data_IF_890100768084
#
_entry.id   IF_890100768084
#
_cell.length_a   1.000
_cell.length_b   1.000
_cell.length_c   1.000
_cell.angle_alpha   90.00
_cell.angle_beta   90.00
_cell.angle_gamma   90.00
#
_symmetry.space_group_name_H-M   'P 1'
#
loop_
_entity.id
_entity.type
_entity.pdbx_description
1 polymer ?
#
# COMPACT_ATOMS: atom_id res chain seq x y z
N UNK A 1 -45.36 -67.86 -35.53
CA UNK A 1 -43.85 -67.95 -35.39
C UNK A 1 -43.47 -66.52 -35.02
N UNK A 2 -42.65 -66.73 -33.41
CA UNK A 2 -41.09 -65.72 -33.44
C UNK A 2 -41.52 -64.20 -32.84
N UNK A 3 -41.23 -63.69 -32.00
CA UNK A 3 -40.68 -63.64 -31.20
C UNK A 3 -40.40 -62.72 -30.04
N UNK A 4 -41.01 -62.70 -28.51
CA UNK A 4 -40.00 -62.50 -27.45
C UNK A 4 -39.34 -60.91 -27.37
N UNK A 5 -39.78 -60.39 -26.60
CA UNK A 5 -38.54 -59.27 -26.02
C UNK A 5 -39.71 -58.41 -24.96
N UNK A 6 -39.85 -57.65 -23.72
CA UNK A 6 -38.50 -58.56 -22.94
C UNK A 6 -38.12 -56.78 -22.38
N UNK A 7 -38.81 -56.05 -21.90
CA UNK A 7 -38.28 -54.39 -21.30
C UNK A 7 -38.08 -55.06 -19.80
N UNK A 8 -37.17 -55.49 -19.43
CA UNK A 8 -35.81 -54.87 -18.08
C UNK A 8 -35.68 -53.74 -17.82
N UNK A 9 -36.49 -52.89 -16.88
CA UNK A 9 -36.48 -51.88 -16.23
C UNK A 9 -34.92 -51.69 -15.15
N UNK A 10 -34.33 -51.30 -15.35
CA UNK A 10 -32.88 -51.08 -14.31
C UNK A 10 -32.53 -49.43 -14.05
N UNK A 11 -33.25 -49.00 -13.35
CA UNK A 11 -32.92 -47.82 -12.29
C UNK A 11 -31.66 -47.44 -12.19
N UNK A 12 -30.58 -46.79 -12.75
CA UNK A 12 -29.68 -46.35 -11.78
C UNK A 12 -30.10 -45.70 -10.98
N UNK A 13 -29.66 -45.22 -9.73
CA UNK A 13 -29.61 -44.95 -8.42
C UNK A 13 -28.07 -44.22 -8.40
N UNK A 14 -28.67 -42.65 -8.56
CA UNK A 14 -27.28 -41.72 -9.04
C UNK A 14 -27.03 -40.93 -7.06
N UNK A 15 -26.22 -41.93 -7.11
CA UNK A 15 -25.20 -40.81 -5.82
C UNK A 15 -24.95 -39.75 -6.34
N UNK A 16 -25.22 -38.51 -5.97
CA UNK A 16 -25.44 -37.36 -5.93
C UNK A 16 -23.98 -37.14 -4.39
N UNK A 17 -22.84 -36.55 -4.96
CA UNK A 17 -21.85 -36.22 -4.03
C UNK A 17 -21.87 -34.82 -3.59
N UNK A 18 -22.52 -34.39 -2.24
CA UNK A 18 -22.40 -32.85 -2.17
C UNK A 18 -20.79 -33.12 -1.58
N UNK A 19 -20.17 -31.99 -2.64
CA UNK A 19 -19.36 -31.22 -1.77
C UNK A 19 -19.69 -30.10 -1.67
N UNK A 20 -18.62 -29.98 -0.27
CA UNK A 20 -19.40 -28.72 0.54
C UNK A 20 -18.41 -27.27 -0.21
N UNK A 21 -19.61 -26.45 -0.25
CA UNK A 21 -19.01 -25.20 -0.40
C UNK A 21 -18.03 -24.61 0.48
N UNK A 22 -16.79 -24.62 0.24
CA UNK A 22 -15.82 -23.49 0.63
C UNK A 22 -16.50 -22.06 0.71
N UNK A 23 -17.29 -21.78 1.88
CA UNK A 23 -17.28 -19.81 1.51
C UNK A 23 -16.26 -19.16 1.64
N UNK A 24 -16.09 -18.99 0.37
CA UNK A 24 -14.16 -17.92 0.38
C UNK A 24 -14.75 -16.61 1.09
N UNK A 25 -15.07 -16.60 2.43
CA UNK A 25 -15.16 -14.69 2.97
C UNK A 25 -13.97 -13.77 2.04
N UNK A 26 -14.78 -13.19 1.70
CA UNK A 26 -13.90 -12.08 1.11
C UNK A 26 -13.77 -10.78 2.13
N UNK A 27 -12.35 -10.48 2.11
CA UNK A 27 -11.68 -9.89 2.49
C UNK A 27 -12.75 -8.36 3.00
N UNK A 28 -13.16 -7.58 3.65
CA UNK A 28 -13.40 -6.25 3.78
C UNK A 28 -12.66 -5.65 2.98
N UNK A 29 -13.90 -4.88 1.87
CA UNK A 29 -13.49 -3.49 1.10
C UNK A 29 -12.70 -2.03 1.82
N UNK A 30 -11.96 -2.05 1.26
CA UNK A 30 -11.03 -0.33 1.67
C UNK A 30 -12.14 0.63 1.91
N UNK A 31 -11.68 1.29 3.08
CA UNK A 31 -12.89 2.35 2.98
C UNK A 31 -12.57 3.18 1.62
N UNK A 32 -13.97 4.60 1.78
CA UNK A 32 -13.82 5.16 0.29
C UNK A 32 -12.47 5.91 -0.01
N UNK A 33 -12.02 6.71 1.51
CA UNK A 33 -10.93 7.65 2.04
C UNK A 33 -9.45 7.02 1.92
N UNK A 34 -9.40 5.88 1.95
CA UNK A 34 -8.36 5.03 1.88
C UNK A 34 -8.22 5.00 -0.03
N UNK A 35 -9.55 4.48 -0.81
CA UNK A 35 -9.26 4.37 -2.27
C UNK A 35 -8.52 6.02 -3.06
N UNK A 36 -9.50 7.01 -2.12
CA UNK A 36 -8.98 8.48 -2.83
C UNK A 36 -8.01 8.57 -2.00
N UNK A 37 -7.46 8.49 -1.50
CA UNK A 37 -5.76 8.59 -0.83
C UNK A 37 -4.73 7.76 -2.23
N UNK A 38 -4.67 6.28 -2.16
CA UNK A 38 -4.42 5.56 -3.30
C UNK A 38 -4.26 6.10 -4.52
N UNK A 39 -5.42 6.60 -4.88
CA UNK A 39 -5.39 7.07 -6.32
C UNK A 39 -5.39 8.25 -6.79
N UNK A 40 -4.99 9.09 -5.70
CA UNK A 40 -4.00 10.38 -5.57
C UNK A 40 -2.77 10.51 -5.74
N UNK A 41 -2.46 9.51 -4.74
CA UNK A 41 -0.74 8.87 -4.41
C UNK A 41 0.01 8.51 -5.80
N UNK A 42 -1.42 7.49 -6.50
CA UNK A 42 -0.86 6.84 -7.66
C UNK A 42 0.06 7.86 -8.68
N UNK A 43 -1.29 8.63 -9.12
CA UNK A 43 -1.11 9.85 -9.63
C UNK A 43 -0.20 10.16 -9.80
N UNK A 44 0.14 11.35 -8.37
CA UNK A 44 1.42 12.08 -7.80
C UNK A 44 2.37 11.47 -8.35
N UNK A 45 2.45 10.25 -8.08
CA UNK A 45 3.82 9.05 -8.37
C UNK A 45 4.53 8.70 -9.55
N UNK A 46 3.07 8.69 -10.38
CA UNK A 46 3.03 7.92 -11.25
C UNK A 46 3.37 6.15 -11.86
N UNK A 47 2.72 6.23 -10.48
CA UNK A 47 3.52 4.71 -10.41
C UNK A 47 2.03 3.95 -9.17
N UNK A 48 1.73 2.93 -9.27
CA UNK A 48 0.89 2.03 -8.73
C UNK A 48 1.51 1.04 -7.44
N UNK A 49 0.47 1.31 -6.49
CA UNK A 49 0.48 0.86 -4.92
C UNK A 49 0.12 -0.04 -4.65
N UNK A 50 -0.21 -0.77 -3.49
CA UNK A 50 -1.12 -1.53 -2.42
C UNK A 50 -1.44 -1.27 -1.27
N UNK A 51 -2.33 -1.71 -0.74
CA UNK A 51 -3.48 -0.77 0.23
C UNK A 51 -3.57 -2.18 1.09
N UNK A 52 -3.24 -1.75 2.13
CA UNK A 52 -3.47 -2.93 3.36
C UNK A 52 -4.40 -2.11 4.53
N UNK A 53 -5.39 -3.06 5.03
CA UNK A 53 -6.35 -2.06 6.41
C UNK A 53 -5.27 -2.48 7.28
N UNK A 54 -5.45 -1.78 8.50
CA UNK A 54 -5.15 -2.24 9.79
C UNK A 54 -4.46 -1.12 10.42
N UNK A 55 -3.77 -1.56 12.12
CA UNK A 55 -3.78 -0.21 13.00
C UNK A 55 -2.40 0.72 12.03
N UNK A 56 -2.47 2.10 11.67
CA UNK A 56 -1.64 3.49 11.41
C UNK A 56 -1.28 3.75 12.62
N UNK A 57 -0.11 4.06 12.55
CA UNK A 57 0.43 4.93 13.78
C UNK A 57 0.55 6.84 13.05
N UNK A 58 0.26 7.43 14.10
CA UNK A 58 0.61 8.82 13.78
C UNK A 58 0.83 9.83 14.99
N UNK A 59 1.92 10.56 15.48
CA UNK A 59 2.29 11.05 16.62
C UNK A 59 0.92 11.32 17.43
N UNK A 60 1.42 10.63 18.46
CA UNK A 60 0.49 11.28 19.69
C UNK A 60 -1.00 9.58 19.48
N UNK A 61 -0.93 8.45 18.41
CA UNK A 61 -2.26 8.24 18.07
C UNK A 61 -1.76 7.07 18.03
N UNK A 62 -1.51 5.90 18.35
CA UNK A 62 -0.76 4.15 17.74
C UNK A 62 -2.10 3.71 17.46
N UNK A 63 -1.56 2.51 17.15
CA UNK A 63 -2.85 1.70 16.33
C UNK A 63 -4.00 2.12 16.29
N UNK A 64 -4.21 3.20 15.35
CA UNK A 64 -5.71 3.79 15.03
C UNK A 64 -5.56 2.90 13.81
N UNK A 65 -7.18 2.46 14.06
CA UNK A 65 -7.84 1.54 12.78
C UNK A 65 -7.76 2.55 11.54
N UNK A 66 -6.98 2.09 10.09
CA UNK A 66 -6.87 3.08 9.03
C UNK A 66 -6.81 2.12 7.90
N UNK A 67 -5.49 2.23 6.75
CA UNK A 67 -4.72 1.86 5.84
C UNK A 67 -3.79 2.46 5.82
N UNK A 68 -2.44 1.37 4.76
CA UNK A 68 -1.19 2.04 4.36
C UNK A 68 -1.42 1.55 3.35
N UNK A 69 -0.93 2.83 2.67
CA UNK A 69 0.01 2.87 0.83
C UNK A 69 1.04 2.48 0.83
N UNK A 70 1.29 1.36 -0.18
CA UNK A 70 2.68 1.11 0.23
C UNK A 70 3.02 1.54 -1.47
N UNK A 71 4.40 2.24 -2.00
CA UNK A 71 4.98 1.44 -2.80
C UNK A 71 6.33 1.64 -2.66
N UNK A 72 6.70 0.35 -3.63
CA UNK A 72 8.06 -0.10 -3.74
C UNK A 72 8.63 0.58 -5.26
N UNK A 73 9.71 0.37 -4.90
CA UNK A 73 10.70 0.31 -6.33
C UNK A 73 12.29 0.67 -6.12
N UNK A 74 12.76 1.24 -7.27
CA UNK A 74 13.78 1.96 -7.35
C UNK A 74 13.73 3.65 -7.79
N UNK A 75 15.44 4.17 -7.63
CA UNK A 75 15.57 5.24 -8.12
C UNK A 75 15.16 5.39 -9.64
N UNK A 76 15.23 4.61 -10.31
CA UNK A 76 14.61 4.77 -11.98
C UNK A 76 13.33 4.95 -11.98
N UNK A 77 12.36 4.05 -10.79
CA UNK A 77 11.31 4.54 -11.11
C UNK A 77 10.30 6.32 -10.67
N UNK A 78 11.03 6.73 -8.96
CA UNK A 78 11.06 7.86 -8.50
C UNK A 78 11.29 8.82 -8.55
N UNK A 79 12.97 8.58 -9.09
CA UNK A 79 14.10 9.95 -9.67
C UNK A 79 14.96 9.03 -8.30
N UNK A 80 16.44 10.56 -7.91
CA UNK A 80 17.41 10.04 -7.11
C UNK A 80 17.16 11.10 -5.90
N UNK A 81 16.22 11.77 -5.72
CA UNK A 81 15.99 12.96 -4.72
C UNK A 81 14.76 12.15 -4.31
N UNK A 82 14.91 11.79 -3.27
CA UNK A 82 13.41 11.83 -1.93
C UNK A 82 12.63 12.85 -1.45
N UNK A 83 13.51 13.86 -1.35
CA UNK A 83 12.48 15.31 -1.48
C UNK A 83 11.59 15.65 -2.91
N UNK A 84 12.44 15.56 -3.84
CA UNK A 84 11.41 15.50 -5.20
C UNK A 84 10.36 15.06 -5.14
N UNK A 85 10.25 13.50 -4.98
CA UNK A 85 9.43 12.81 -4.39
C UNK A 85 8.12 13.16 -3.34
N UNK A 86 8.64 13.37 -2.47
CA UNK A 86 7.80 14.05 -1.12
C UNK A 86 7.32 15.38 -1.66
N UNK A 87 7.83 15.94 -2.33
CA UNK A 87 7.29 17.36 -2.95
C UNK A 87 5.79 17.05 -3.60
N UNK A 88 6.29 16.45 -4.56
CA UNK A 88 4.92 15.91 -4.91
C UNK A 88 3.93 15.09 -4.33
N UNK A 89 3.97 14.58 -3.32
CA UNK A 89 2.94 13.76 -2.47
C UNK A 89 2.48 15.27 -1.38
N UNK A 90 3.77 15.87 -1.18
CA UNK A 90 3.07 17.30 -0.89
C UNK A 90 2.35 18.14 -1.59
N UNK A 91 2.63 18.76 -2.56
CA UNK A 91 1.55 19.21 -3.64
C UNK A 91 0.29 18.10 -3.64
N UNK A 92 0.45 17.15 -3.70
CA UNK A 92 -1.07 16.40 -3.77
C UNK A 92 -2.37 16.67 -2.54
N UNK A 93 -1.45 16.76 -1.07
CA UNK A 93 -1.88 16.76 -0.18
C UNK A 93 -2.72 17.51 -0.05
N UNK A 94 -1.82 19.05 0.06
CA UNK A 94 -2.19 20.38 0.03
C UNK A 94 -3.33 20.61 -1.23
N UNK A 95 -3.20 20.40 -2.28
CA UNK A 95 -4.08 20.46 -3.22
C UNK A 95 -5.49 19.70 -2.97
N UNK A 96 -5.68 18.31 -1.79
CA UNK A 96 -6.35 18.17 -1.44
C UNK A 96 -7.19 18.82 -0.13
N UNK A 97 -6.57 20.18 0.17
CA UNK A 97 -7.00 20.39 1.85
C UNK A 97 -6.69 19.46 2.71
N UNK A 98 -5.18 19.40 2.46
CA UNK A 98 -4.77 18.84 3.90
C UNK A 98 -3.64 19.64 4.47
N UNK A 99 -3.88 20.06 5.80
CA UNK A 99 -2.97 20.45 6.05
C UNK A 99 -1.70 20.02 6.55
N UNK A 100 -0.40 20.52 6.14
CA UNK A 100 0.89 19.88 7.48
C UNK A 100 0.90 20.23 8.53
N UNK A 101 1.32 19.20 9.51
CA UNK A 101 1.35 19.03 10.69
C UNK A 101 2.69 19.11 11.49
N UNK A 102 3.57 20.08 11.15
CA UNK A 102 5.15 20.12 11.65
C UNK A 102 5.14 19.05 12.86
N UNK A 103 4.28 18.98 13.67
CA UNK A 103 4.97 18.10 14.67
C UNK A 103 5.00 16.69 14.21
N UNK A 104 4.57 16.33 13.01
CA UNK A 104 4.51 15.15 12.93
C UNK A 104 5.45 14.77 11.74
N UNK A 105 6.55 16.10 11.55
CA UNK A 105 7.92 15.82 10.56
C UNK A 105 9.25 15.51 11.02
N UNK A 106 9.39 14.72 9.92
CA UNK A 106 10.77 14.29 10.36
C UNK A 106 11.90 13.78 9.02
N UNK A 107 12.87 14.35 9.16
CA UNK A 107 13.96 14.30 8.31
C UNK A 107 15.16 13.69 8.73
N UNK A 108 15.71 12.89 7.53
CA UNK A 108 17.30 11.87 7.51
C UNK A 108 17.96 11.93 6.16
N UNK A 109 19.26 11.58 6.35
CA UNK A 109 19.52 11.54 5.19
C UNK A 109 19.21 10.93 4.50
N UNK A 110 18.59 9.79 4.17
CA UNK A 110 18.20 9.13 3.29
C UNK A 110 16.33 9.09 3.57
N UNK A 111 15.70 9.82 3.92
CA UNK A 111 14.19 10.08 3.77
C UNK A 111 13.93 10.68 4.67
N UNK A 112 12.65 11.11 4.61
CA UNK A 112 11.35 12.29 5.23
C UNK A 112 10.36 11.68 5.31
N UNK A 113 9.87 12.44 6.35
CA UNK A 113 8.48 11.97 6.68
C UNK A 113 7.66 13.57 7.35
N UNK A 114 6.27 13.44 6.67
CA UNK A 114 5.55 14.49 6.97
C UNK A 114 4.04 13.99 7.34
N UNK A 115 3.29 14.84 8.26
CA UNK A 115 2.33 14.62 8.74
C UNK A 115 1.29 15.48 8.44
N UNK A 116 -0.11 15.62 8.04
CA UNK A 116 -1.09 16.07 7.51
C UNK A 116 -2.78 15.74 8.10
N UNK A 117 -3.07 16.77 8.81
CA UNK A 117 -4.56 16.72 9.07
C UNK A 117 -5.70 17.47 8.45
N UNK A 118 -6.73 16.96 8.56
CA UNK A 118 -8.19 17.25 7.94
C UNK A 118 -9.17 16.99 8.50
N UNK A 119 -10.07 17.86 9.35
CA UNK A 119 -10.73 17.54 10.44
C UNK A 119 -9.62 16.74 11.50
N UNK A 120 -10.83 15.31 11.95
CA UNK A 120 -10.06 14.58 12.84
C UNK A 120 -9.55 13.53 12.13
N UNK A 121 -9.07 13.83 10.77
CA UNK A 121 -8.35 12.62 10.05
C UNK A 121 -7.29 12.98 9.72
N UNK A 122 -5.74 11.39 9.98
CA UNK A 122 -4.67 12.24 9.75
C UNK A 122 -4.03 11.28 8.85
N UNK A 123 -3.01 12.01 7.83
CA UNK A 123 -2.27 10.84 7.34
C UNK A 123 -0.47 11.17 7.36
N UNK A 124 0.28 10.18 7.57
CA UNK A 124 1.60 9.48 8.00
C UNK A 124 2.13 9.61 6.69
N UNK A 125 2.82 10.33 5.81
CA UNK A 125 3.49 10.74 5.22
C UNK A 125 4.87 9.85 5.16
N UNK A 126 5.66 9.03 4.42
CA UNK A 126 7.25 8.32 4.58
C UNK A 126 7.71 8.24 3.34
N UNK A 127 8.61 9.08 3.03
CA UNK A 127 9.58 8.47 1.58
C UNK A 127 10.59 8.36 2.23
N UNK A 128 11.24 7.03 2.48
CA UNK A 128 12.56 6.50 2.66
C UNK A 128 13.54 5.83 1.10
N UNK A 129 14.63 5.98 0.83
CA UNK A 129 15.10 4.92 0.24
C UNK A 129 16.69 4.14 1.27
N UNK A 130 17.11 3.00 0.65
CA UNK A 130 17.98 2.43 1.45
C UNK A 130 18.77 1.93 -0.20
N UNK A 131 20.04 1.29 0.54
CA UNK A 131 21.10 0.95 -0.94
C UNK A 131 21.21 -0.84 0.34
N UNK A 132 21.66 -1.40 -1.02
CA UNK A 132 22.14 -3.08 -0.82
C UNK A 132 23.38 -2.81 0.00
N UNK A 133 23.77 -3.70 0.57
CA UNK A 133 25.19 -4.03 1.54
C UNK A 133 26.07 -3.47 0.05
N UNK A 134 27.36 -2.57 0.59
CA UNK A 134 28.65 -2.42 0.02
C UNK A 134 27.94 -1.24 -1.20
N UNK A 135 26.77 -1.05 -1.14
CA UNK A 135 26.39 0.57 -2.18
C UNK A 135 27.61 1.61 -1.29
N UNK A 136 27.16 1.52 -0.24
CA UNK A 136 27.14 2.48 0.63
C UNK A 136 28.25 2.36 2.11
N UNK A 137 29.35 2.91 2.18
CA UNK A 137 30.21 2.25 3.19
C UNK A 137 29.77 2.58 4.39
N UNK A 138 29.58 1.70 5.49
CA UNK A 138 28.99 1.57 6.89
C UNK A 138 29.60 2.63 7.61
N UNK A 139 31.01 3.00 7.59
CA UNK A 139 32.46 3.72 8.46
C UNK A 139 31.96 5.02 7.68
N UNK A 140 31.41 5.85 6.44
CA UNK A 140 31.49 6.64 5.94
C UNK A 140 30.76 7.66 6.19
N UNK A 141 30.48 8.72 6.03
CA UNK A 141 29.10 9.77 5.68
C UNK A 141 28.18 9.59 5.14
N UNK A 142 27.09 8.85 5.14
CA UNK A 142 25.51 8.89 4.73
C UNK A 142 26.10 9.80 3.18
N UNK A 143 26.48 11.33 3.39
CA UNK A 143 26.45 11.87 2.47
C UNK A 143 27.21 11.75 1.22
N UNK A 144 28.38 11.16 1.92
CA UNK A 144 29.29 10.92 0.56
C UNK A 144 29.07 9.69 -0.04
N UNK A 145 27.50 8.70 0.44
CA UNK A 145 27.47 7.84 -0.69
C UNK A 145 26.72 8.14 -1.56
N UNK A 146 27.03 8.16 -2.94
CA UNK A 146 26.45 8.40 -4.18
C UNK A 146 25.52 7.78 -4.88
N UNK A 147 24.61 6.35 -4.44
CA UNK A 147 24.24 5.82 -4.89
C UNK A 147 23.30 5.93 -6.53
N UNK A 148 23.67 5.27 -7.71
CA UNK A 148 23.08 5.30 -8.73
C UNK A 148 21.41 5.16 -8.42
N UNK A 149 20.75 5.71 -9.02
CA UNK A 149 18.98 5.48 -8.84
C UNK A 149 18.59 3.64 -9.54
N UNK A 150 19.59 3.20 -9.78
CA UNK A 150 19.22 1.52 -9.89
C UNK A 150 19.46 0.69 -8.46
N UNK A 151 20.33 1.25 -7.42
CA UNK A 151 21.22 1.40 -6.16
C UNK A 151 19.90 1.91 -5.38
N UNK A 152 19.69 3.19 -5.07
CA UNK A 152 18.34 3.13 -4.27
C UNK A 152 16.87 2.48 -4.62
N UNK A 153 16.65 1.69 -3.39
CA UNK A 153 15.56 1.02 -3.25
C UNK A 153 14.62 1.59 -2.33
N UNK A 154 13.78 1.99 -2.66
CA UNK A 154 12.12 3.47 -2.28
C UNK A 154 11.46 2.31 -1.55
N UNK A 155 10.84 2.69 -0.27
CA UNK A 155 9.84 2.16 0.36
C UNK A 155 9.16 3.77 0.37
N UNK A 156 7.79 3.94 0.18
CA UNK A 156 7.12 4.97 0.40
C UNK A 156 5.73 4.57 1.22
N UNK A 157 5.08 5.03 1.96
CA UNK A 157 4.34 4.89 3.05
C UNK A 157 3.29 6.18 2.96
N UNK A 158 2.06 5.93 2.97
CA UNK A 158 0.97 6.46 3.26
C UNK A 158 -0.10 6.14 4.44
N UNK A 159 0.33 5.95 5.52
CA UNK A 159 -1.21 5.39 6.39
C UNK A 159 -1.58 6.80 6.72
N UNK A 160 -3.24 6.42 6.70
CA UNK A 160 -4.27 7.06 7.05
C UNK A 160 -4.96 6.43 8.17
N UNK A 161 -5.15 7.76 9.15
CA UNK A 161 -6.05 7.11 9.80
C UNK A 161 -7.65 7.92 9.88
N UNK A 162 -8.33 7.76 9.53
CA UNK A 162 -9.99 8.50 9.37
C UNK A 162 -10.56 9.05 10.62
N UNK A 163 -11.55 10.26 9.79
CA UNK A 163 -12.36 10.62 11.02
C UNK A 163 -13.26 9.21 11.49
N UNK A 164 -13.44 9.69 13.08
CA UNK A 164 -14.29 9.11 13.81
C UNK A 164 -15.85 9.14 13.34
#
# INVERSE_FOLDING_TARGET
>A
MRDLLGLHATALAALVALAPLAVAHAAPAAPASCLALQTGANAALGAASTVALGPVSYPGQADAPGCTITFTGSGKVFGTSFQAVAAKLDAMMQGRGWAPDNNAAADGPTGTAMGYRKGEAAVAVSVNYNTAKGVCSPDAPVASCHPTAAQMRYAITLGLTPAS
#
